data_IF_346182987077
#
_entry.id   IF_346182987077
#
_cell.length_a   1.000
_cell.length_b   1.000
_cell.length_c   1.000
_cell.angle_alpha   90.00
_cell.angle_beta   90.00
_cell.angle_gamma   90.00
#
_symmetry.space_group_name_H-M   'P 1'
#
loop_
_entity.id
_entity.type
_entity.pdbx_description
1 polymer ?
#
# COMPACT_ATOMS: atom_id res chain seq x y z
N UNK A 1 -13.93 -15.55 8.02
CA UNK A 1 -14.89 -16.54 7.56
C UNK A 1 -13.92 -17.08 6.19
N UNK A 2 -13.27 -17.55 5.71
CA UNK A 2 -12.79 -17.83 4.55
C UNK A 2 -13.94 -18.45 3.09
N UNK A 3 -14.49 -17.70 2.80
CA UNK A 3 -15.45 -17.72 1.80
C UNK A 3 -15.33 -19.53 0.55
N UNK A 4 -13.74 -18.93 0.11
CA UNK A 4 -13.27 -20.42 -0.63
C UNK A 4 -13.58 -21.57 -0.25
N UNK A 5 -13.33 -22.07 0.64
CA UNK A 5 -13.27 -23.38 1.00
C UNK A 5 -15.19 -23.90 1.36
N UNK A 6 -15.94 -23.03 1.31
CA UNK A 6 -17.20 -22.96 1.26
C UNK A 6 -17.62 -23.52 0.04
N UNK A 7 -16.64 -22.08 -0.92
CA UNK A 7 -17.27 -22.46 -2.54
C UNK A 7 -17.55 -24.12 -3.04
N UNK A 8 -15.38 -24.23 -2.80
CA UNK A 8 -15.32 -25.52 -3.19
C UNK A 8 -16.04 -26.70 -2.67
N UNK A 9 -16.42 -26.58 -1.27
CA UNK A 9 -16.76 -27.73 -1.11
C UNK A 9 -18.57 -27.77 -1.72
N UNK A 10 -19.12 -26.69 -1.68
CA UNK A 10 -20.44 -26.77 -2.56
C UNK A 10 -20.66 -27.22 -3.62
N UNK A 11 -19.42 -26.92 -4.59
CA UNK A 11 -18.97 -27.40 -6.22
C UNK A 11 -18.99 -29.09 -6.27
N UNK A 12 -18.28 -29.06 -5.08
CA UNK A 12 -18.04 -31.24 -4.85
C UNK A 12 -19.46 -31.50 -4.20
N UNK A 13 -20.19 -31.10 -3.95
CA UNK A 13 -21.58 -31.51 -3.32
C UNK A 13 -22.49 -31.76 -4.09
N UNK A 14 -22.51 -30.49 -5.05
CA UNK A 14 -23.54 -30.06 -6.06
C UNK A 14 -23.25 -31.10 -7.19
N UNK A 15 -22.07 -31.71 -7.16
CA UNK A 15 -21.96 -32.38 -8.73
C UNK A 15 -21.77 -33.97 -7.71
N UNK A 16 -22.23 -34.24 -6.69
CA UNK A 16 -22.41 -35.27 -5.75
C UNK A 16 -21.06 -36.32 -5.75
N UNK A 17 -19.97 -35.20 -5.67
CA UNK A 17 -18.32 -35.94 -5.80
C UNK A 17 -17.92 -36.37 -3.95
N UNK A 18 -18.01 -37.30 -3.72
CA UNK A 18 -16.99 -37.62 -2.68
C UNK A 18 -15.65 -36.94 -2.27
N UNK A 19 -15.47 -36.39 -1.29
CA UNK A 19 -14.01 -35.61 -0.69
C UNK A 19 -12.71 -36.36 -1.25
N UNK A 20 -13.21 -37.76 -1.19
CA UNK A 20 -11.83 -38.90 -1.15
C UNK A 20 -11.35 -39.37 -2.91
N UNK A 21 -12.57 -39.00 -3.76
CA UNK A 21 -13.07 -38.88 -5.20
C UNK A 21 -11.71 -37.44 -5.59
N UNK A 22 -12.31 -36.53 -5.15
CA UNK A 22 -11.88 -35.11 -5.51
C UNK A 22 -10.52 -35.19 -5.08
N UNK A 23 -10.00 -35.98 -4.29
CA UNK A 23 -8.42 -35.98 -3.38
C UNK A 23 -7.41 -36.74 -4.35
N UNK A 24 -7.98 -37.67 -4.79
CA UNK A 24 -7.57 -38.83 -5.91
C UNK A 24 -7.46 -37.83 -7.19
N UNK A 25 -8.41 -37.43 -7.83
CA UNK A 25 -8.55 -36.76 -8.91
C UNK A 25 -7.64 -35.12 -9.05
N UNK A 26 -7.26 -34.72 -8.05
CA UNK A 26 -6.61 -33.80 -7.86
C UNK A 26 -5.29 -34.08 -7.48
N UNK A 27 -5.02 -35.26 -7.39
CA UNK A 27 -3.62 -35.66 -6.53
C UNK A 27 -3.42 -34.25 -5.04
N UNK A 28 -4.10 -34.31 -4.59
CA UNK A 28 -4.29 -33.48 -3.23
C UNK A 28 -4.29 -34.32 -2.01
N UNK A 29 -3.73 -34.24 -0.55
CA UNK A 29 -4.02 -34.80 0.34
C UNK A 29 -5.21 -34.52 1.11
N UNK A 30 -5.97 -35.72 1.41
CA UNK A 30 -7.04 -35.70 1.56
C UNK A 30 -7.24 -34.62 2.76
N UNK A 31 -6.78 -35.03 3.96
CA UNK A 31 -6.66 -33.96 5.20
C UNK A 31 -6.97 -32.93 4.77
N UNK A 32 -5.90 -32.18 4.25
CA UNK A 32 -5.81 -31.17 2.96
C UNK A 32 -6.81 -30.16 2.80
N UNK A 33 -7.61 -31.27 1.97
CA UNK A 33 -8.88 -30.69 1.10
C UNK A 33 -9.60 -30.77 2.02
N UNK A 34 -9.60 -31.57 3.24
CA UNK A 34 -10.77 -31.29 4.30
C UNK A 34 -10.67 -29.89 5.11
N UNK A 35 -9.38 -29.50 5.20
CA UNK A 35 -9.28 -28.35 6.27
C UNK A 35 -10.11 -27.07 5.40
N UNK A 36 -9.50 -27.31 4.11
CA UNK A 36 -9.86 -26.10 3.17
C UNK A 36 -11.11 -26.04 3.21
N UNK A 37 -11.75 -26.89 2.48
CA UNK A 37 -13.42 -27.14 2.55
C UNK A 37 -14.31 -26.73 3.86
N UNK A 38 -13.58 -26.91 5.33
CA UNK A 38 -14.03 -26.72 6.18
C UNK A 38 -13.54 -25.20 7.07
N UNK A 39 -12.68 -24.38 6.14
CA UNK A 39 -12.68 -22.97 6.26
C UNK A 39 -10.97 -23.05 7.27
N UNK A 40 -10.76 -24.20 7.65
CA UNK A 40 -9.37 -24.30 8.58
C UNK A 40 -7.79 -23.92 8.15
N UNK A 41 -8.24 -23.89 6.13
CA UNK A 41 -6.72 -24.03 6.11
C UNK A 41 -7.11 -22.89 4.73
N UNK A 42 -6.28 -22.31 4.44
CA UNK A 42 -6.58 -21.41 2.89
C UNK A 42 -5.51 -22.07 2.10
N UNK A 43 -6.11 -22.34 0.77
CA UNK A 43 -5.44 -22.97 0.03
C UNK A 43 -4.13 -22.14 -0.94
N UNK A 44 -3.50 -22.89 -1.50
CA UNK A 44 -2.51 -22.04 -2.18
C UNK A 44 -3.02 -22.07 -3.87
N UNK A 45 -2.38 -20.87 -4.56
CA UNK A 45 -2.74 -20.83 -5.97
C UNK A 45 -2.77 -22.31 -6.69
N UNK A 46 -1.41 -23.15 -6.39
CA UNK A 46 -1.37 -24.11 -6.74
C UNK A 46 -2.26 -25.22 -6.54
N UNK A 47 -2.68 -25.53 -5.55
CA UNK A 47 -4.43 -26.08 -5.35
C UNK A 47 -5.09 -25.57 -6.01
N UNK A 48 -5.67 -24.26 -6.13
CA UNK A 48 -6.65 -24.03 -6.58
C UNK A 48 -6.80 -24.17 -8.49
N UNK A 49 -5.47 -24.08 -9.01
CA UNK A 49 -5.19 -24.60 -10.43
C UNK A 49 -5.74 -26.03 -10.89
N UNK A 50 -4.94 -27.22 -9.70
CA UNK A 50 -5.73 -28.68 -9.43
C UNK A 50 -6.79 -28.58 -9.44
N UNK A 51 -7.82 -27.57 -8.47
CA UNK A 51 -9.11 -27.91 -8.18
C UNK A 51 -9.80 -27.15 -9.32
N UNK A 52 -9.42 -26.09 -9.83
CA UNK A 52 -10.44 -25.82 -10.89
C UNK A 52 -10.20 -26.87 -12.18
N UNK A 53 -9.26 -28.12 -12.66
CA UNK A 53 -9.19 -28.51 -13.44
C UNK A 53 -9.93 -29.62 -13.34
N UNK A 54 -9.56 -30.09 -11.83
CA UNK A 54 -11.06 -30.89 -11.73
C UNK A 54 -12.22 -31.04 -11.55
N UNK A 55 -12.72 -29.59 -11.36
CA UNK A 55 -14.11 -29.12 -11.56
C UNK A 55 -14.43 -28.68 -12.79
N UNK A 56 -13.35 -28.56 -13.99
CA UNK A 56 -13.80 -27.60 -15.00
C UNK A 56 -14.31 -26.62 -15.29
N UNK A 57 -13.19 -25.70 -14.25
CA UNK A 57 -13.83 -24.14 -13.93
C UNK A 57 -12.79 -23.32 -14.38
N UNK A 58 -13.35 -21.99 -14.23
CA UNK A 58 -12.13 -21.06 -14.44
C UNK A 58 -11.39 -20.76 -13.67
N UNK A 59 -9.90 -20.85 -13.27
CA UNK A 59 -9.13 -20.81 -12.17
C UNK A 59 -9.30 -19.36 -11.77
N UNK A 60 -8.89 -18.39 -12.70
CA UNK A 60 -8.99 -17.32 -12.43
C UNK A 60 -9.88 -16.58 -11.59
N UNK A 61 -11.43 -16.93 -11.53
CA UNK A 61 -12.38 -16.76 -10.45
C UNK A 61 -12.16 -17.38 -9.55
N UNK A 62 -11.38 -18.75 -9.15
CA UNK A 62 -10.97 -19.11 -8.07
C UNK A 62 -9.84 -18.22 -7.21
N UNK A 63 -8.86 -17.85 -8.04
CA UNK A 63 -8.09 -17.08 -7.59
C UNK A 63 -8.51 -15.87 -7.19
N UNK A 64 -9.31 -14.65 -7.73
CA UNK A 64 -10.11 -13.98 -7.48
C UNK A 64 -11.04 -13.89 -6.25
N UNK A 65 -11.72 -15.14 -5.98
CA UNK A 65 -11.96 -15.20 -4.72
C UNK A 65 -11.48 -15.61 -3.55
N UNK A 66 -10.20 -16.31 -3.92
CA UNK A 66 -8.96 -15.98 -2.69
C UNK A 66 -8.21 -15.32 -2.26
N UNK A 67 -8.18 -14.03 -3.33
CA UNK A 67 -7.80 -12.82 -3.04
C UNK A 67 -8.49 -12.04 -2.02
N UNK A 68 -9.62 -12.07 -2.67
CA UNK A 68 -10.79 -11.20 -2.01
C UNK A 68 -10.70 -11.87 -0.56
N UNK A 69 -10.58 -13.03 -0.07
CA UNK A 69 -11.03 -13.70 1.08
C UNK A 69 -9.33 -13.08 1.83
N UNK A 70 -8.64 -13.11 1.50
CA UNK A 70 -6.95 -12.61 2.05
C UNK A 70 -7.08 -11.24 2.79
N UNK A 71 -8.35 -10.30 1.24
CA UNK A 71 -7.91 -8.86 1.74
C UNK A 71 -9.34 -8.86 3.30
N UNK A 72 -10.21 -9.64 3.30
CA UNK A 72 -11.14 -9.75 4.08
C UNK A 72 -10.20 -10.32 5.69
N UNK A 73 -9.41 -10.81 5.41
CA UNK A 73 -8.78 -11.27 6.46
C UNK A 73 -8.12 -10.08 7.32
N UNK A 74 -7.19 -9.28 6.36
CA UNK A 74 -6.66 -8.00 6.56
C UNK A 74 -7.64 -6.98 7.34
N UNK A 75 -9.07 -7.18 6.74
CA UNK A 75 -10.11 -6.28 7.07
C UNK A 75 -10.22 -6.16 8.48
N UNK A 76 -10.37 -7.77 8.84
CA UNK A 76 -10.47 -8.12 10.27
C UNK A 76 -9.49 -7.65 11.59
N UNK A 77 -8.19 -7.48 10.62
CA UNK A 77 -7.18 -7.23 11.66
C UNK A 77 -6.86 -5.49 11.51
N UNK A 78 -7.13 -4.47 10.49
CA UNK A 78 -7.40 -3.48 10.51
C UNK A 78 -8.41 -3.05 9.91
N UNK A 79 -9.78 -2.73 11.08
CA UNK A 79 -10.63 -2.68 10.48
C UNK A 79 -11.00 -0.93 9.69
N UNK A 80 -10.42 -0.29 10.67
CA UNK A 80 -10.29 1.67 10.34
C UNK A 80 -9.41 1.85 9.52
N UNK A 81 -8.74 1.03 8.58
CA UNK A 81 -7.78 1.13 7.85
C UNK A 81 -8.03 0.93 6.35
N UNK A 82 -8.86 -0.53 6.03
CA UNK A 82 -8.88 -1.28 5.06
C UNK A 82 -9.39 -0.69 3.80
N UNK A 83 -10.51 0.22 4.06
CA UNK A 83 -10.90 1.17 2.99
C UNK A 83 -9.95 1.80 1.87
N UNK A 84 -9.29 3.04 3.28
CA UNK A 84 -8.48 4.11 2.65
C UNK A 84 -7.49 3.30 2.22
N UNK A 85 -6.70 1.86 2.63
CA UNK A 85 -5.18 1.36 1.83
C UNK A 85 -5.71 0.67 0.80
N UNK A 86 -6.76 0.08 0.60
CA UNK A 86 -7.55 -0.35 -1.05
C UNK A 86 -7.69 0.60 -1.98
N UNK A 87 -7.84 1.99 -1.69
CA UNK A 87 -7.93 3.10 -2.26
C UNK A 87 -6.62 3.31 -2.79
N UNK A 88 -5.72 3.25 -1.68
CA UNK A 88 -4.10 3.56 -1.94
C UNK A 88 -3.45 2.21 -3.03
N UNK A 89 -3.71 1.11 -2.60
CA UNK A 89 -3.48 -0.37 -3.34
C UNK A 89 -3.79 0.33 -4.96
N UNK A 90 -5.27 0.44 -5.29
CA UNK A 90 -5.74 0.39 -6.55
C UNK A 90 -5.07 1.74 -6.97
N UNK A 91 -4.37 2.96 -6.26
CA UNK A 91 -4.11 3.86 -6.86
C UNK A 91 -2.32 3.50 -7.15
N UNK A 92 -1.61 2.99 -6.82
CA UNK A 92 -0.78 2.22 -6.94
C UNK A 92 -0.70 1.44 -7.91
N UNK A 93 -1.51 0.33 -8.33
CA UNK A 93 -1.25 -0.63 -9.23
C UNK A 93 -1.71 0.42 -10.54
N UNK A 94 -2.53 1.47 -10.78
CA UNK A 94 -3.28 2.15 -11.85
C UNK A 94 -1.43 3.05 -11.94
N UNK A 95 -0.62 3.72 -11.12
CA UNK A 95 0.61 4.45 -11.14
C UNK A 95 1.82 3.57 -11.69
N UNK A 96 1.63 2.19 -11.22
CA UNK A 96 3.24 1.79 -11.22
C UNK A 96 4.63 2.47 -10.51
N UNK A 97 5.22 2.54 -11.20
CA UNK A 97 6.52 3.82 -10.95
C UNK A 97 6.17 4.65 -10.38
N UNK A 98 5.52 5.47 -11.40
CA UNK A 98 4.79 6.89 -10.69
C UNK A 98 4.24 7.20 -9.36
N UNK A 99 4.12 5.75 -8.74
CA UNK A 99 2.88 6.07 -7.58
C UNK A 99 4.16 6.86 -6.76
N UNK A 100 5.34 6.64 -6.23
CA UNK A 100 6.69 6.96 -5.79
C UNK A 100 6.32 8.88 -5.61
N UNK A 101 6.86 9.38 -7.00
CA UNK A 101 6.97 10.67 -6.90
C UNK A 101 5.18 11.14 -7.04
N UNK A 102 4.28 10.38 -7.20
CA UNK A 102 2.97 11.28 -6.93
C UNK A 102 2.85 11.06 -5.70
N UNK A 103 3.04 10.07 -4.76
CA UNK A 103 2.91 10.06 -3.16
C UNK A 103 3.69 10.90 -2.63
N UNK A 104 5.00 11.31 -2.89
CA UNK A 104 6.16 12.16 -2.36
C UNK A 104 5.55 13.69 -2.68
N UNK A 105 4.71 13.71 -3.64
CA UNK A 105 4.55 14.93 -4.30
C UNK A 105 3.25 15.50 -2.54
N UNK A 106 2.42 14.48 -2.33
CA UNK A 106 1.37 14.92 -1.87
C UNK A 106 1.79 15.31 -0.51
N UNK A 107 3.31 14.33 -0.21
CA UNK A 107 3.44 14.48 1.13
C UNK A 107 4.10 15.93 1.18
N UNK A 108 5.30 16.16 0.46
CA UNK A 108 5.92 17.28 0.39
C UNK A 108 4.90 18.94 -0.08
N UNK A 109 3.78 18.75 -0.29
CA UNK A 109 2.93 19.69 -0.81
C UNK A 109 2.49 20.27 0.58
N UNK A 110 2.63 19.47 1.39
CA UNK A 110 1.77 20.14 2.62
C UNK A 110 2.71 20.60 3.10
N UNK A 111 2.35 22.07 3.80
CA UNK A 111 3.53 23.11 4.33
C UNK A 111 3.76 22.26 5.59
N UNK A 112 4.91 21.63 5.70
CA UNK A 112 5.13 21.20 7.19
C UNK A 112 5.05 23.04 8.36
N UNK A 113 3.89 22.68 8.60
CA UNK A 113 4.50 23.64 9.60
C UNK A 113 4.88 23.99 10.91
N UNK A 114 6.04 24.44 10.63
CA UNK A 114 7.10 24.64 11.63
C UNK A 114 6.94 25.20 12.41
N UNK A 115 6.18 24.47 13.58
CA UNK A 115 6.06 25.40 14.97
C UNK A 115 6.65 25.62 15.60
N UNK A 116 7.24 26.88 15.96
CA UNK A 116 8.09 27.24 16.39
C UNK A 116 8.72 26.87 18.11
N UNK A 117 9.12 25.87 17.73
CA UNK A 117 9.57 24.96 19.26
C UNK A 117 10.90 25.79 19.71
N UNK A 118 10.65 26.03 20.60
CA UNK A 118 11.63 26.82 21.70
C UNK A 118 13.10 26.14 21.59
N UNK A 119 13.55 26.54 20.33
CA UNK A 119 14.64 25.66 19.94
C UNK A 119 16.14 27.12 20.04
N UNK A 120 16.99 27.11 21.31
CA UNK A 120 17.72 27.72 21.53
C UNK A 120 18.88 28.20 20.01
N UNK A 121 18.65 29.32 19.55
CA UNK A 121 19.59 29.71 18.14
C UNK A 121 18.16 29.78 16.74
N UNK A 122 16.61 29.57 17.18
CA UNK A 122 16.16 30.22 16.41
C UNK A 122 16.25 31.32 15.37
N UNK A 123 16.31 31.19 14.17
CA UNK A 123 16.80 32.51 13.42
C UNK A 123 15.56 33.22 13.17
N UNK A 124 14.83 33.13 13.11
CA UNK A 124 12.99 33.39 12.78
C UNK A 124 13.13 34.61 12.85
N UNK A 125 13.56 35.34 13.76
CA UNK A 125 13.89 37.24 13.92
C UNK A 125 14.80 37.32 13.02
N UNK A 126 15.25 36.96 12.50
CA UNK A 126 16.76 37.54 11.49
C UNK A 126 16.73 37.06 9.69
N UNK A 127 15.01 35.99 10.16
CA UNK A 127 15.14 35.44 8.34
C UNK A 127 14.60 36.79 7.31
N UNK A 128 14.29 37.57 7.38
CA UNK A 128 13.79 38.56 6.55
C UNK A 128 15.52 39.68 6.34
N UNK A 129 16.25 39.80 7.67
CA UNK A 129 17.24 40.46 7.26
C UNK A 129 18.41 39.50 6.50
N UNK A 130 18.20 38.24 6.75
CA UNK A 130 19.23 37.30 6.24
C UNK A 130 18.98 36.98 4.58
N UNK A 131 17.35 36.77 4.24
CA UNK A 131 16.74 37.25 2.85
C UNK A 131 17.31 38.19 1.94
N UNK A 132 17.17 39.36 2.61
CA UNK A 132 17.55 40.21 1.84
C UNK A 132 18.92 40.65 1.50
N UNK A 133 19.74 40.11 2.86
CA UNK A 133 21.29 40.38 2.36
C UNK A 133 21.81 39.11 1.55
N UNK A 134 21.01 38.11 1.28
CA UNK A 134 21.45 37.31 0.20
C UNK A 134 21.51 37.41 -0.87
N UNK A 135 19.96 38.08 -1.41
CA UNK A 135 19.28 38.47 -2.36
C UNK A 135 19.80 39.86 -3.04
N UNK A 136 20.73 40.88 -2.20
CA UNK A 136 21.62 41.82 -2.26
C UNK A 136 22.56 41.06 -3.08
N UNK A 137 23.64 39.96 -2.32
CA UNK A 137 24.70 39.82 -2.70
C UNK A 137 25.56 39.02 -3.87
N UNK A 138 23.83 37.96 -3.87
CA UNK A 138 23.85 36.85 -5.18
C UNK A 138 22.96 37.23 -5.54
N UNK A 139 22.19 37.96 -6.26
CA UNK A 139 21.24 38.59 -7.52
C UNK A 139 21.00 37.68 -8.41
N UNK A 140 21.60 36.90 -8.84
CA UNK A 140 21.48 36.19 -10.31
C UNK A 140 21.44 34.51 -9.66
N UNK A 141 21.39 34.08 -8.40
CA UNK A 141 20.97 32.73 -7.77
C UNK A 141 19.59 32.23 -8.24
N UNK A 142 20.10 31.21 -8.54
CA UNK A 142 18.27 30.11 -9.03
C UNK A 142 18.57 29.04 -7.76
N UNK A 143 19.39 28.79 -7.16
CA UNK A 143 19.39 27.65 -5.97
C UNK A 143 19.61 28.51 -4.37
N UNK A 144 19.20 27.96 -3.25
CA UNK A 144 19.55 28.03 -2.37
C UNK A 144 19.60 26.69 -1.52
N UNK A 145 20.88 27.03 -0.55
CA UNK A 145 21.30 25.58 0.10
C UNK A 145 21.60 26.25 1.46
N UNK A 146 20.65 25.28 2.76
CA UNK A 146 20.86 25.63 3.97
C UNK A 146 21.19 24.69 4.29
N UNK A 147 23.05 24.41 4.93
CA UNK A 147 23.65 23.40 5.04
C UNK A 147 23.43 23.44 6.60
N UNK A 148 22.93 23.86 7.02
CA UNK A 148 23.11 24.28 8.49
C UNK A 148 21.31 25.09 9.21
N UNK A 149 20.65 24.11 8.36
CA UNK A 149 19.04 24.42 8.17
C UNK A 149 18.42 24.74 9.73
N UNK A 150 18.86 24.17 11.20
CA UNK A 150 18.33 23.74 12.09
C UNK A 150 16.57 23.41 12.09
N UNK A 151 15.85 24.46 12.57
CA UNK A 151 14.52 24.62 12.25
C UNK A 151 13.86 24.68 10.78
N UNK A 152 14.90 25.03 9.90
CA UNK A 152 14.36 25.43 8.44
C UNK A 152 13.89 27.01 8.26
N UNK A 153 13.81 27.56 9.24
CA UNK A 153 13.25 28.63 9.16
C UNK A 153 14.07 29.56 8.26
N UNK A 154 15.23 29.80 7.89
CA UNK A 154 15.92 30.32 6.76
C UNK A 154 15.39 29.74 5.04
N UNK A 155 15.54 28.15 5.17
CA UNK A 155 15.12 27.78 4.04
C UNK A 155 13.84 27.87 3.77
N UNK A 156 12.81 27.39 4.81
CA UNK A 156 11.30 27.77 4.71
C UNK A 156 10.64 29.32 4.09
N UNK A 157 11.80 30.17 4.49
CA UNK A 157 11.64 31.78 3.94
C UNK A 157 12.35 31.95 2.65
N UNK A 158 13.06 30.98 1.98
CA UNK A 158 13.73 30.70 0.53
C UNK A 158 13.12 30.45 -0.43
N UNK A 159 11.73 29.22 0.35
CA UNK A 159 10.95 28.74 -1.27
C UNK A 159 10.16 29.63 -2.21
N UNK A 160 9.84 31.18 -1.89
CA UNK A 160 9.24 31.63 -2.83
C UNK A 160 10.13 32.17 -3.81
N UNK A 161 11.73 32.43 -3.14
CA UNK A 161 12.22 33.19 -4.19
C UNK A 161 13.65 32.44 -4.93
N UNK A 162 13.51 31.09 -4.76
CA UNK A 162 14.32 30.55 -5.53
C UNK A 162 13.73 29.01 -5.65
N UNK A 163 14.11 28.91 -7.10
CA UNK A 163 13.91 27.46 -7.98
C UNK A 163 14.16 26.57 -7.58
N UNK A 164 15.17 26.52 -6.17
CA UNK A 164 15.37 24.86 -5.50
C UNK A 164 15.82 25.15 -4.37
N UNK A 165 15.83 24.76 -3.50
CA UNK A 165 16.02 24.96 -1.92
C UNK A 165 16.27 23.37 -1.39
N UNK A 166 17.49 23.45 -0.91
CA UNK A 166 18.05 21.92 -0.31
C UNK A 166 18.39 22.66 0.85
#
# INVERSE_FOLDING_TARGET
>A
MHTIGKILKTIREERGLQLRQVAIESNIDLTLLSRIENGKRMPSESLLFKLAETYGLDSNLLVLQLVSDKILEISEQYPDHTIEALKIAQEKARLGERYISFFMNSFISRPIGLESRRYIGNKTKLTDWIMETIRRECPDAHSFCDIFAGTGAVAGKAIPYYGQVI
#
